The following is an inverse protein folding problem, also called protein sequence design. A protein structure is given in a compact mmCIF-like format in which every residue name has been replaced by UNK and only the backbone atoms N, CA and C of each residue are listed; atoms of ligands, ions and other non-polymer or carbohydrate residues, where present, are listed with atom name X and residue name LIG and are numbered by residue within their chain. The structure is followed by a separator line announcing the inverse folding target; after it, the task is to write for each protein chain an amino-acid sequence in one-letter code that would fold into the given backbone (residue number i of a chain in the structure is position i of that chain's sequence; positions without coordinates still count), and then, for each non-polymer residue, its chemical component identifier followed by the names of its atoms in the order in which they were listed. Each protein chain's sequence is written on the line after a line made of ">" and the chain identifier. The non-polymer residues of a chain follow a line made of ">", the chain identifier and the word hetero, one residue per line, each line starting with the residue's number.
data_IF_237061477278
#
_entry.id   IF_237061477278
#
_cell.length_a   1.000
_cell.length_b   1.000
_cell.length_c   1.000
_cell.angle_alpha   90.00
_cell.angle_beta   90.00
_cell.angle_gamma   90.00
#
_symmetry.space_group_name_H-M   'P 1'
#
loop_
_entity.id
_entity.type
_entity.pdbx_description
1 polymer ?
#
# COMPACT_ATOMS: atom_id res chain seq x y z
N UNK A 1 -8.86 4.89 42.37
CA UNK A 1 -7.84 4.25 42.41
C UNK A 1 -7.59 3.42 41.23
N UNK A 2 -7.95 3.09 40.56
CA UNK A 2 -7.93 2.57 39.83
C UNK A 2 -7.17 2.21 38.09
N UNK A 3 -6.90 4.24 38.14
CA UNK A 3 -6.67 4.55 37.03
C UNK A 3 -4.90 4.90 36.96
N UNK A 4 -4.88 5.55 38.24
CA UNK A 4 -3.33 5.74 38.51
C UNK A 4 -2.19 4.43 39.02
N UNK A 5 -2.26 3.52 39.11
CA UNK A 5 -1.65 2.60 38.94
C UNK A 5 -1.57 2.20 37.45
N UNK A 6 -2.05 2.01 36.25
CA UNK A 6 -1.63 2.26 35.76
C UNK A 6 -0.55 3.26 34.74
N UNK A 7 -0.99 4.30 35.17
CA UNK A 7 0.16 5.47 34.73
C UNK A 7 1.35 4.91 35.16
N UNK A 8 1.92 4.48 36.59
CA UNK A 8 2.64 4.18 37.16
C UNK A 8 3.12 3.20 36.82
N UNK A 9 2.71 2.10 36.09
CA UNK A 9 3.99 0.92 35.24
C UNK A 9 4.16 1.11 34.01
N UNK A 10 3.50 2.00 33.31
CA UNK A 10 4.01 2.74 32.07
C UNK A 10 5.01 3.68 32.49
N UNK A 11 5.30 4.67 33.70
CA UNK A 11 6.56 5.00 33.72
C UNK A 11 7.20 4.64 34.32
N UNK A 12 7.23 3.18 34.56
CA UNK A 12 8.42 2.34 35.19
C UNK A 12 8.93 1.35 34.10
N UNK A 13 8.07 1.29 33.11
CA UNK A 13 8.39 0.80 31.45
C UNK A 13 9.38 1.60 30.92
N UNK A 14 9.51 3.07 31.11
CA UNK A 14 10.33 3.94 30.24
C UNK A 14 12.01 4.09 30.58
N UNK A 15 11.98 3.56 32.26
CA UNK A 15 13.42 3.87 33.02
C UNK A 15 14.06 2.30 32.89
N UNK A 16 13.73 1.35 32.31
CA UNK A 16 14.13 0.30 31.89
C UNK A 16 14.81 -0.07 30.60
N UNK A 17 16.03 -0.15 30.32
CA UNK A 17 16.54 -0.17 28.58
C UNK A 17 16.49 -1.41 27.98
N UNK A 18 16.49 -2.62 29.34
CA UNK A 18 16.93 -3.49 28.86
C UNK A 18 15.07 -4.19 28.44
N UNK A 19 14.43 -3.50 29.25
CA UNK A 19 13.11 -3.92 28.71
C UNK A 19 11.96 -3.30 27.68
N UNK A 20 12.75 -2.22 26.75
CA UNK A 20 12.43 -1.50 25.74
C UNK A 20 13.03 -2.48 24.90
N UNK A 21 14.11 -3.03 24.91
CA UNK A 21 14.21 -4.04 23.66
C UNK A 21 13.24 -5.14 23.31
N UNK A 22 12.76 -5.71 24.60
CA UNK A 22 11.69 -7.00 24.58
C UNK A 22 10.12 -6.68 24.72
N UNK A 23 10.30 -5.08 24.36
CA UNK A 23 8.78 -4.75 23.92
C UNK A 23 8.92 -4.13 22.83
N UNK A 24 9.57 -3.86 22.32
CA UNK A 24 9.72 -3.59 20.65
C UNK A 24 9.66 -4.79 19.51
N UNK A 25 9.47 -5.35 19.89
CA UNK A 25 9.70 -6.73 19.16
C UNK A 25 7.92 -7.71 19.02
N UNK A 26 6.99 -6.53 19.48
CA UNK A 26 5.54 -7.42 19.66
C UNK A 26 4.36 -6.27 19.69
N UNK A 27 5.04 -5.23 19.88
CA UNK A 27 3.67 -3.78 19.39
C UNK A 27 3.39 -3.46 18.17
N UNK A 28 2.56 -3.57 17.22
CA UNK A 28 2.59 -2.96 16.52
C UNK A 28 1.82 -2.04 16.69
N UNK A 29 1.87 -0.63 17.08
CA UNK A 29 0.66 0.26 17.73
C UNK A 29 -0.13 1.04 16.14
N UNK A 30 -1.21 0.50 15.98
CA UNK A 30 -1.37 1.55 14.63
C UNK A 30 -2.42 2.37 15.08
N UNK A 31 -2.22 3.74 14.83
CA UNK A 31 -3.03 5.05 15.20
C UNK A 31 -2.52 6.02 16.05
N UNK A 32 -0.93 5.87 16.52
CA UNK A 32 -0.37 6.96 16.58
C UNK A 32 0.46 7.47 16.31
N UNK A 33 1.25 8.99 16.30
CA UNK A 33 2.11 8.93 15.16
C UNK A 33 3.61 8.54 15.59
N UNK A 34 3.32 7.06 16.41
CA UNK A 34 4.71 6.52 16.39
C UNK A 34 5.49 6.89 15.24
N UNK A 35 6.04 7.13 14.66
CA UNK A 35 7.34 6.71 13.63
C UNK A 35 7.28 5.94 13.41
N UNK A 36 6.61 4.81 11.91
CA UNK A 36 7.16 3.57 10.98
C UNK A 36 8.70 4.16 11.28
N UNK A 37 9.51 4.45 11.52
CA UNK A 37 11.23 4.76 11.47
C UNK A 37 11.86 4.28 12.50
N UNK A 38 10.74 3.95 14.25
CA UNK A 38 11.32 2.85 15.44
C UNK A 38 10.84 1.27 14.91
N UNK A 39 10.52 1.01 13.75
CA UNK A 39 10.36 -0.65 13.76
C UNK A 39 11.67 -0.98 12.84
N UNK A 40 12.35 0.27 12.09
CA UNK A 40 13.38 -0.01 11.51
C UNK A 40 14.73 -0.19 12.24
N UNK A 41 14.67 0.24 13.79
CA UNK A 41 16.19 -0.32 14.47
C UNK A 41 16.32 -1.46 15.42
N UNK A 42 15.17 -2.49 15.12
CA UNK A 42 15.46 -3.03 15.70
C UNK A 42 15.39 -4.65 15.29
N UNK A 43 15.36 -4.75 14.04
CA UNK A 43 15.49 -6.32 13.04
C UNK A 43 16.77 -6.06 11.79
N UNK A 44 17.46 -6.89 12.21
CA UNK A 44 18.37 -7.52 10.72
C UNK A 44 17.61 -7.73 9.63
N UNK A 45 16.66 -7.49 9.65
CA UNK A 45 16.03 -7.80 8.08
C UNK A 45 16.38 -6.64 7.35
N UNK A 46 17.23 -7.53 6.46
CA UNK A 46 17.70 -6.93 4.97
C UNK A 46 16.37 -6.86 4.12
N UNK A 47 16.23 -6.13 3.26
CA UNK A 47 15.01 -5.75 2.44
C UNK A 47 15.57 -7.23 1.47
N UNK A 48 14.20 -7.45 1.25
CA UNK A 48 14.82 -8.85 0.48
C UNK A 48 14.88 -8.16 -1.04
N UNK A 49 15.20 -8.57 -2.17
CA UNK A 49 15.23 -7.76 -3.54
C UNK A 49 13.59 -8.18 -4.25
N UNK A 50 12.85 -7.96 -4.83
CA UNK A 50 11.87 -8.34 -5.22
C UNK A 50 11.66 -9.10 -6.56
N UNK A 51 11.57 -10.50 -6.99
CA UNK A 51 11.11 -11.24 -8.43
C UNK A 51 10.64 -10.55 -8.80
N UNK A 52 10.24 -10.16 -10.07
CA UNK A 52 8.90 -9.48 -10.49
C UNK A 52 8.50 -10.92 -11.87
N UNK A 53 7.55 -11.10 -12.05
CA UNK A 53 7.13 -11.94 -13.22
C UNK A 53 6.10 -11.18 -13.96
N UNK A 54 5.98 -10.84 -14.73
CA UNK A 54 5.47 -10.64 -16.50
C UNK A 54 4.16 -11.01 -16.35
N UNK A 55 3.01 -11.14 -15.91
CA UNK A 55 1.73 -12.26 -15.84
C UNK A 55 0.98 -11.64 -17.03
N UNK A 56 0.52 -10.78 -17.97
CA UNK A 56 -0.54 -10.51 -18.96
C UNK A 56 -0.30 -9.35 -19.65
N UNK A 57 0.49 -9.22 -19.54
CA UNK A 57 1.20 -7.64 -20.26
C UNK A 57 2.40 -7.84 -21.68
N UNK A 58 2.57 -7.11 -22.46
CA UNK A 58 3.43 -7.44 -23.32
C UNK A 58 4.25 -7.18 -22.87
N UNK A 59 5.64 -7.66 -23.38
CA UNK A 59 7.46 -7.87 -22.74
C UNK A 59 7.48 -6.53 -22.36
N UNK A 60 7.62 -5.21 -23.36
CA UNK A 60 8.00 -3.94 -23.26
C UNK A 60 6.92 -2.92 -22.76
N UNK A 61 5.91 -3.87 -22.00
CA UNK A 61 5.54 -2.70 -20.84
C UNK A 61 5.79 -2.42 -19.68
N UNK A 62 6.98 -3.40 -19.57
CA UNK A 62 7.87 -3.16 -18.46
C UNK A 62 8.94 -2.91 -19.07
N UNK A 63 10.00 -2.23 -18.23
CA UNK A 63 10.97 -1.92 -18.30
C UNK A 63 12.18 -1.51 -17.38
N UNK A 64 13.01 -2.06 -17.27
CA UNK A 64 14.42 -1.85 -16.32
C UNK A 64 15.38 -0.43 -16.65
N UNK A 65 15.36 0.60 -15.83
CA UNK A 65 16.46 1.13 -16.09
C UNK A 65 17.03 1.90 -14.82
N UNK A 66 18.09 0.91 -14.67
CA UNK A 66 18.85 1.10 -13.46
C UNK A 66 17.74 1.33 -12.30
N UNK A 67 17.87 2.17 -11.20
CA UNK A 67 16.97 1.40 -10.08
C UNK A 67 15.41 2.03 -10.33
N UNK A 68 15.05 2.48 -11.35
CA UNK A 68 13.36 2.73 -12.26
C UNK A 68 12.79 1.73 -12.73
N UNK A 69 11.74 0.77 -12.46
CA UNK A 69 10.65 0.23 -13.09
C UNK A 69 9.77 0.86 -13.90
N UNK A 70 9.74 0.50 -14.93
CA UNK A 70 8.90 2.44 -16.22
C UNK A 70 7.86 1.16 -16.33
N UNK A 71 6.34 1.45 -16.48
CA UNK A 71 5.70 1.11 -16.77
C UNK A 71 4.74 1.78 -18.05
N UNK A 72 4.25 1.85 -18.91
CA UNK A 72 4.17 2.08 -19.94
C UNK A 72 2.46 2.35 -20.22
N UNK A 73 1.92 1.32 -19.26
CA UNK A 73 0.37 1.61 -18.65
C UNK A 73 -0.05 0.78 -19.86
N UNK A 74 0.30 0.00 -20.40
CA UNK A 74 -0.52 -0.49 -21.96
C UNK A 74 0.33 -1.68 -22.14
N UNK A 75 -0.69 -2.87 -22.40
CA UNK A 75 -1.71 -3.12 -22.37
C UNK A 75 -2.65 -3.49 -20.47
N UNK A 76 -3.52 -2.85 -20.05
CA UNK A 76 -4.04 -3.51 -18.69
C UNK A 76 -3.77 -4.24 -18.47
N UNK A 77 -3.19 -4.73 -17.11
CA UNK A 77 -2.79 -5.84 -16.75
C UNK A 77 -1.47 -5.61 -15.67
N UNK A 78 -0.90 -7.01 -15.01
CA UNK A 78 0.04 -6.66 -14.17
C UNK A 78 1.26 -7.60 -14.13
N UNK A 79 1.85 -6.56 -13.45
CA UNK A 79 3.45 -7.50 -13.27
C UNK A 79 3.43 -7.96 -11.74
N UNK A 80 3.63 -9.16 -11.06
CA UNK A 80 3.53 -10.16 -9.89
C UNK A 80 5.03 -10.41 -9.12
N UNK A 81 5.02 -10.69 -8.23
CA UNK A 81 6.12 -10.63 -7.15
C UNK A 81 6.24 -12.19 -7.53
N UNK A 82 7.45 -13.23 -7.43
CA UNK A 82 7.54 -14.41 -7.70
C UNK A 82 6.99 -15.30 -6.58
N UNK A 83 7.61 -14.26 -4.99
CA UNK A 83 6.89 -14.93 -4.05
C UNK A 83 5.65 -14.37 -3.55
N UNK A 84 5.14 -15.31 -2.58
CA UNK A 84 3.61 -14.65 -1.52
C UNK A 84 4.24 -14.10 -0.28
N UNK A 85 3.33 -13.01 0.22
CA UNK A 85 3.97 -12.64 1.39
C UNK A 85 2.29 -12.72 2.42
N UNK A 86 2.59 -12.50 3.34
CA UNK A 86 1.19 -12.77 4.57
C UNK A 86 1.53 -11.11 5.09
N UNK A 87 2.56 -11.35 5.93
CA UNK A 87 2.45 -10.31 7.39
C UNK A 87 3.87 -9.66 6.89
N UNK A 88 3.73 -8.11 6.34
CA UNK A 88 4.59 -7.73 5.99
C UNK A 88 4.68 -5.79 5.57
N UNK A 89 5.65 -5.21 5.63
CA UNK A 89 5.67 -3.95 5.14
C UNK A 89 6.32 -3.80 3.88
N UNK A 90 5.10 -3.15 3.32
CA UNK A 90 5.71 -2.55 1.76
C UNK A 90 5.86 -1.17 1.84
N UNK A 91 7.35 -0.82 1.55
CA UNK A 91 7.96 0.59 1.15
C UNK A 91 8.35 0.72 -0.33
N UNK A 92 7.03 1.69 -1.10
CA UNK A 92 7.28 2.28 -2.46
C UNK A 92 7.08 3.57 -2.71
N UNK A 93 7.88 3.70 -3.97
CA UNK A 93 7.59 5.12 -4.65
C UNK A 93 7.16 4.86 -5.79
N UNK A 94 6.19 6.13 -6.38
CA UNK A 94 6.14 6.43 -7.55
C UNK A 94 5.80 7.26 -8.00
N UNK A 95 5.43 7.58 -9.46
CA UNK A 95 5.24 8.19 -10.00
C UNK A 95 4.51 8.63 -11.30
N UNK A 96 3.50 8.78 -11.59
CA UNK A 96 2.58 9.38 -13.09
C UNK A 96 3.20 10.27 -14.00
N UNK A 97 3.25 9.57 -14.97
CA UNK A 97 4.47 10.59 -16.02
C UNK A 97 2.92 11.78 -17.19
N UNK A 98 1.84 11.08 -16.74
CA UNK A 98 0.83 11.75 -17.46
C UNK A 98 -0.24 12.33 -16.47
N UNK A 99 -1.18 13.44 -17.01
CA UNK A 99 -2.50 13.73 -16.39
C UNK A 99 -4.07 12.64 -16.62
N UNK A 100 -3.95 12.37 -14.86
CA UNK A 100 -5.00 11.49 -14.83
C UNK A 100 -4.73 9.89 -14.67
N UNK A 101 -3.64 9.98 -15.08
CA UNK A 101 -2.69 8.63 -14.75
C UNK A 101 -3.78 7.71 -14.27
N UNK A 102 -4.11 5.67 -13.80
CA UNK A 102 -4.29 4.90 -13.02
C UNK A 102 -3.42 4.09 -12.71
N UNK A 103 -3.20 3.77 -11.89
CA UNK A 103 -2.59 2.47 -11.25
C UNK A 103 -2.48 2.04 -10.27
N UNK A 104 -2.01 1.15 -9.40
CA UNK A 104 -2.32 0.48 -8.43
C UNK A 104 -1.13 -0.88 -7.82
N UNK A 105 -0.82 -0.86 -6.31
CA UNK A 105 -0.44 -2.29 -6.07
C UNK A 105 -1.75 -2.91 -5.51
N UNK A 106 -1.34 -4.66 -6.03
CA UNK A 106 -2.34 -5.29 -4.97
C UNK A 106 -1.35 -6.19 -4.49
N UNK A 107 -1.87 -6.02 -2.86
CA UNK A 107 -1.17 -6.83 -2.31
C UNK A 107 -2.31 -8.46 -1.74
N UNK A 108 -1.81 -9.05 -1.30
CA UNK A 108 -2.57 -10.65 -0.98
C UNK A 108 -3.36 -10.86 -2.52
N UNK A 109 -2.75 -10.92 -3.49
CA UNK A 109 -3.29 -11.65 -4.41
C UNK A 109 -2.94 -12.16 -5.24
N UNK A 110 -4.42 -12.54 -6.10
CA UNK A 110 -3.89 -13.93 -6.86
C UNK A 110 -2.98 -14.43 -8.01
N UNK A 111 -2.92 -15.72 -8.16
CA UNK A 111 -1.77 -15.62 -8.78
C UNK A 111 -1.56 -15.27 -10.56
N UNK A 112 -3.45 -15.40 -10.98
CA UNK A 112 -3.73 -15.10 -11.92
C UNK A 112 -5.10 -14.17 -12.30
N UNK A 113 -4.71 -12.75 -13.23
CA UNK A 113 -6.04 -12.28 -13.33
C UNK A 113 -6.95 -12.97 -14.07
N UNK A 114 -8.17 -11.86 -13.07
CA UNK A 114 -9.57 -12.80 -14.29
C UNK A 114 -9.08 -12.23 -15.91
N UNK A 115 -9.89 -12.80 -16.43
CA UNK A 115 -9.84 -12.87 -18.24
C UNK A 115 -10.46 -11.64 -18.90
N UNK A 116 -11.62 -11.06 -18.10
CA UNK A 116 -11.88 -9.94 -18.66
C UNK A 116 -11.80 -8.53 -17.93
N UNK A 117 -11.25 -8.08 -16.67
CA UNK A 117 -10.99 -6.98 -16.28
C UNK A 117 -9.09 -7.33 -16.54
N UNK A 118 -9.03 -8.28 -16.53
CA UNK A 118 -7.16 -8.36 -16.51
C UNK A 118 -6.47 -8.24 -15.05
N UNK A 119 -7.24 -8.09 -14.03
CA UNK A 119 -6.71 -7.57 -12.69
C UNK A 119 -7.13 -8.89 -11.72
N UNK A 120 -5.90 -9.07 -10.91
CA UNK A 120 -6.30 -10.20 -10.07
C UNK A 120 -6.97 -9.79 -8.76
N UNK A 121 -7.54 -10.60 -8.00
CA UNK A 121 -8.32 -10.83 -6.76
C UNK A 121 -6.91 -10.23 -6.23
N UNK A 122 -8.04 -9.65 -4.93
CA UNK A 122 -6.89 -8.90 -3.90
C UNK A 122 -7.14 -7.95 -3.47
N UNK A 123 -6.27 -7.27 -2.84
CA UNK A 123 -6.67 -6.38 -1.85
C UNK A 123 -6.00 -5.01 -2.75
N UNK A 124 -6.58 -3.80 -3.43
CA UNK A 124 -5.54 -2.76 -4.24
C UNK A 124 -5.76 -1.47 -3.28
N UNK A 125 -4.72 -1.32 -3.49
CA UNK A 125 -3.75 0.59 -3.09
C UNK A 125 -3.55 1.58 -4.14
N UNK A 126 -4.83 1.94 -4.23
CA UNK A 126 -4.84 2.97 -5.21
C UNK A 126 -3.61 4.14 -5.30
N UNK A 127 -3.51 4.32 -6.75
CA UNK A 127 -2.17 5.52 -6.90
C UNK A 127 -3.22 6.02 -8.24
N UNK A 128 -3.99 6.92 -8.01
CA UNK A 128 -4.15 7.91 -9.19
C UNK A 128 -3.24 8.82 -9.27
N UNK A 129 -2.71 9.53 -10.69
CA UNK A 129 -2.97 10.73 -10.63
C UNK A 129 -4.20 12.08 -10.51
N UNK A 130 -3.48 13.21 -9.78
CA UNK A 130 -4.28 14.27 -9.34
C UNK A 130 -5.64 14.52 -10.34
N UNK A 131 -5.16 14.97 -11.62
CA UNK A 131 -6.28 15.27 -12.51
C UNK A 131 -6.75 14.16 -13.16
N UNK A 132 -6.95 12.96 -12.73
CA UNK A 132 -8.32 11.62 -12.61
C UNK A 132 -9.44 12.36 -12.51
N UNK A 133 -9.62 12.86 -11.30
CA UNK A 133 -11.08 13.32 -11.04
C UNK A 133 -11.61 14.02 -12.05
N UNK A 134 -10.88 14.60 -12.35
CA UNK A 134 -11.30 16.09 -13.45
C UNK A 134 -11.72 14.90 -15.15
N UNK A 135 -11.00 14.05 -15.08
CA UNK A 135 -11.13 13.12 -16.32
C UNK A 135 -12.61 11.99 -15.70
N UNK A 136 -12.56 11.94 -14.78
CA UNK A 136 -13.73 11.07 -14.90
C UNK A 136 -14.86 11.45 -13.98
N UNK A 137 -15.49 12.61 -14.28
CA UNK A 137 -16.77 13.72 -14.37
C UNK A 137 -18.06 12.53 -14.39
N UNK A 138 -18.76 12.18 -13.99
CA UNK A 138 -19.95 10.99 -14.15
C UNK A 138 -21.40 12.03 -13.83
N UNK A 139 -22.26 12.04 -14.47
CA UNK A 139 -23.62 12.67 -14.31
C UNK A 139 -23.42 14.09 -13.83
N UNK A 140 -22.15 14.91 -14.47
CA UNK A 140 -21.81 16.22 -13.05
C UNK A 140 -21.24 15.72 -12.32
N UNK A 141 -21.18 15.13 -11.78
CA UNK A 141 -20.28 14.92 -10.12
C UNK A 141 -19.16 14.02 -10.79
N UNK A 142 -18.13 15.32 -9.99
CA UNK A 142 -17.06 15.15 -9.75
C UNK A 142 -16.25 14.22 -8.58
N UNK A 143 -15.30 13.29 -8.66
CA UNK A 143 -15.05 12.63 -7.78
C UNK A 143 -14.01 13.25 -7.01
N UNK A 144 -14.48 13.37 -5.31
CA UNK A 144 -13.67 13.72 -4.34
C UNK A 144 -12.45 13.63 -4.32
N UNK A 145 -11.33 14.22 -4.69
CA UNK A 145 -9.90 14.29 -4.89
C UNK A 145 -9.04 13.38 -3.64
N UNK A 146 -9.60 13.77 -2.56
CA UNK A 146 -9.54 12.91 -1.03
C UNK A 146 -9.92 11.37 -1.03
N UNK A 147 -10.31 11.26 -2.21
CA UNK A 147 -11.42 9.96 -1.93
C UNK A 147 -10.85 8.78 -2.63
N UNK A 148 -10.00 9.26 -3.61
CA UNK A 148 -9.77 8.24 -4.65
C UNK A 148 -8.07 8.40 -4.44
N UNK A 149 -7.15 9.07 -4.09
CA UNK A 149 -5.88 8.73 -4.08
C UNK A 149 -5.58 7.93 -2.36
N UNK A 150 -5.05 7.11 -2.51
CA UNK A 150 -4.65 6.21 -1.46
C UNK A 150 -5.96 5.52 -0.98
N UNK A 151 -6.74 5.45 -1.91
CA UNK A 151 -8.37 4.08 -1.75
C UNK A 151 -7.51 2.66 -1.28
N UNK A 152 -8.44 2.09 -0.61
CA UNK A 152 -8.18 0.60 -0.20
C UNK A 152 -9.15 0.05 -0.56
N UNK A 153 -9.23 -0.98 -1.02
CA UNK A 153 -10.48 -1.92 -1.35
C UNK A 153 -10.43 -3.24 -1.94
N UNK A 154 -10.89 -4.31 -1.91
CA UNK A 154 -11.43 -5.78 -2.11
C UNK A 154 -11.89 -5.72 -4.10
N UNK A 155 -10.95 -6.53 -4.08
CA UNK A 155 -11.19 -6.68 -5.87
C UNK A 155 -10.78 -8.41 -6.00
N UNK A 156 -11.86 -9.18 -6.78
CA UNK A 156 -12.32 -10.30 -7.06
C UNK A 156 -12.88 -11.07 -6.14
N UNK A 157 -13.46 -10.49 -5.49
CA UNK A 157 -14.10 -11.16 -4.33
C UNK A 157 -13.92 -10.95 -3.22
N UNK A 158 -12.64 -11.05 -2.63
CA UNK A 158 -11.80 -10.31 -1.56
C UNK A 158 -13.02 -8.92 -0.58
N UNK A 159 -13.33 -9.54 0.74
CA UNK A 159 -13.95 -8.24 0.97
C UNK A 159 -13.40 -8.12 2.25
N UNK A 160 -13.37 -6.76 2.42
CA UNK A 160 -12.91 -5.58 3.78
C UNK A 160 -14.19 -5.01 4.44
N UNK A 161 -13.31 -4.57 5.43
CA UNK A 161 -13.87 -3.57 6.23
C UNK A 161 -13.42 -2.12 6.18
N UNK A 162 -13.90 -1.27 5.66
CA UNK A 162 -13.26 0.48 5.16
C UNK A 162 -13.01 1.03 7.11
N UNK A 163 -11.88 1.50 7.06
CA UNK A 163 -11.52 2.47 8.32
C UNK A 163 -12.74 3.48 8.02
N UNK A 164 -12.46 3.92 6.83
CA UNK A 164 -13.51 5.32 6.40
C UNK A 164 -14.34 5.14 5.09
N UNK A 165 -15.31 4.60 5.95
CA UNK A 165 -16.41 4.09 4.90
C UNK A 165 -16.44 4.95 3.76
N UNK A 166 -16.34 4.28 1.89
CA UNK A 166 -17.54 4.62 0.82
C UNK A 166 -17.63 4.05 0.02
N UNK A 167 -19.13 3.36 0.98
CA UNK A 167 -19.46 2.25 -0.04
C UNK A 167 -18.17 0.80 0.89
N UNK A 168 -18.04 -0.08 0.07
CA UNK A 168 -17.16 -1.10 0.58
C UNK A 168 -15.85 -0.29 0.50
N UNK A 169 -15.36 0.66 -0.39
CA UNK A 169 -14.17 1.04 -0.18
C UNK A 169 -13.85 2.06 1.07
N UNK A 170 -12.19 2.07 1.15
CA UNK A 170 -11.62 2.91 2.63
C UNK A 170 -11.51 3.85 1.45
N UNK A 171 -11.66 5.01 1.97
CA UNK A 171 -11.05 6.60 1.50
C UNK A 171 -10.00 7.22 2.34
N UNK A 172 -9.35 7.66 1.55
CA UNK A 172 -7.98 8.70 2.14
C UNK A 172 -8.93 9.69 3.10
N UNK A 173 -8.23 9.79 4.59
CA UNK A 173 -8.53 10.68 5.18
C UNK A 173 -8.37 12.52 4.72
N UNK A 174 -7.18 12.29 3.89
CA UNK A 174 -6.64 13.72 3.26
C UNK A 174 -5.94 13.27 1.89
N UNK A 175 -5.87 14.10 1.23
CA UNK A 175 -5.37 14.02 0.32
C UNK A 175 -3.86 14.54 0.12
N UNK A 176 -2.78 13.42 -0.19
CA UNK A 176 -1.90 13.99 0.27
C UNK A 176 -0.10 13.31 -0.97
N UNK A 177 -1.14 12.81 -1.93
CA UNK A 177 -0.49 12.93 -2.97
C UNK A 177 0.01 14.23 -4.19
N UNK A 178 1.18 14.23 -4.67
CA UNK A 178 1.42 15.19 -5.31
C UNK A 178 1.20 15.02 -6.93
N UNK A 179 1.32 16.12 -8.07
CA UNK A 179 0.75 15.49 -9.21
C UNK A 179 1.57 14.47 -10.46
N UNK A 180 1.43 15.09 -11.39
CA UNK A 180 2.16 14.29 -11.94
C UNK A 180 3.72 14.63 -12.36
N UNK A 181 4.59 14.20 -13.23
CA UNK A 181 6.17 14.56 -12.55
C UNK A 181 6.67 14.65 -11.18
N UNK A 182 5.98 14.06 -10.21
CA UNK A 182 6.59 14.41 -8.69
C UNK A 182 6.35 12.98 -8.00
N UNK A 183 7.57 12.34 -7.45
CA UNK A 183 7.43 10.96 -6.25
C UNK A 183 6.39 11.60 -5.11
N UNK A 184 5.97 10.13 -5.45
CA UNK A 184 5.15 10.20 -4.11
C UNK A 184 5.54 8.71 -3.28
N UNK A 185 5.62 8.92 -2.28
CA UNK A 185 5.84 7.38 -1.05
C UNK A 185 4.28 7.02 -0.72
N UNK A 186 4.50 5.49 -0.93
CA UNK A 186 3.44 4.66 -0.15
C UNK A 186 4.25 3.52 1.32
N UNK A 187 3.56 4.11 2.88
CA UNK A 187 4.17 2.57 3.33
C UNK A 187 2.66 2.11 3.84
N UNK A 188 3.08 0.94 3.37
CA UNK A 188 1.76 0.22 3.51
C UNK A 188 2.17 -1.19 4.43
N UNK A 189 1.53 -1.16 5.68
CA UNK A 189 1.68 -2.26 6.40
C UNK A 189 0.71 -3.66 6.88
N UNK A 190 0.56 -4.64 6.80
CA UNK A 190 -0.21 -5.81 6.13
C UNK A 190 0.20 -6.93 7.11
N UNK A 191 -0.99 -6.94 7.81
CA UNK A 191 -0.82 -7.66 9.21
C UNK A 191 -2.57 -8.41 9.15
N UNK A 192 -2.64 -9.68 9.52
CA UNK A 192 -3.31 -10.81 9.51
C UNK A 192 -5.19 -9.73 9.14
N UNK A 193 -4.99 -9.48 8.11
CA UNK A 193 -5.56 -9.22 7.16
C UNK A 193 -6.17 -7.32 7.52
N UNK A 194 -5.45 -6.98 8.34
CA UNK A 194 -5.65 -5.07 8.51
C UNK A 194 -4.59 -5.05 7.53
N UNK A 195 -4.46 -3.92 6.97
CA UNK A 195 -3.84 -2.85 6.30
C UNK A 195 -3.83 -1.15 6.50
N UNK A 196 -2.67 -0.98 6.90
CA UNK A 196 -2.95 0.68 6.93
C UNK A 196 -1.61 1.04 6.21
N UNK A 197 -2.10 2.53 5.58
CA UNK A 197 -1.26 2.92 4.38
C UNK A 197 -0.78 4.66 5.22
N UNK A 198 0.20 4.94 5.03
CA UNK A 198 0.92 6.03 4.81
C UNK A 198 0.97 6.48 3.80
N UNK A 199 0.91 8.05 2.78
CA UNK A 199 1.19 8.53 1.97
C UNK A 199 2.04 9.83 2.31
N UNK A 200 3.62 9.53 1.89
CA UNK A 200 4.37 10.75 1.70
C UNK A 200 4.56 11.07 3.24
N UNK A 201 4.70 9.93 4.23
CA UNK A 201 5.42 9.71 5.37
C UNK A 201 3.69 9.99 6.35
N UNK A 202 3.15 10.55 5.79
CA UNK A 202 1.73 10.38 7.20
C UNK A 202 0.66 9.20 6.86
N UNK A 203 -0.14 8.63 7.80
CA UNK A 203 -0.80 7.77 7.65
C UNK A 203 -2.13 8.70 7.15
N UNK A 204 -2.98 8.50 6.10
CA UNK A 204 -4.33 8.45 5.35
C UNK A 204 -5.50 7.54 5.71
N UNK A 205 -4.80 6.50 5.54
CA UNK A 205 -5.89 5.21 5.04
C UNK A 205 -5.71 3.97 5.85
N UNK A 206 -7.04 2.92 5.78
CA UNK A 206 -6.50 1.48 6.76
C UNK A 206 -7.92 0.65 5.96
N UNK A 207 -8.02 -0.42 6.71
CA UNK A 207 -8.91 -1.53 6.40
C UNK A 207 -8.48 -2.57 7.42
N UNK A 208 -9.87 -3.25 7.84
CA UNK A 208 -9.39 -4.84 8.17
C UNK A 208 -10.34 -5.81 7.93
N UNK A 209 -10.24 -7.26 8.68
CA UNK A 209 -10.68 -8.04 8.14
C UNK A 209 -10.81 -8.59 6.64
N UNK A 210 -10.01 -8.40 5.89
CA UNK A 210 -9.32 -8.67 4.70
C UNK A 210 -9.55 -9.92 4.57
N UNK A 211 -10.40 -10.91 4.11
CA UNK A 211 -10.77 -12.08 3.64
C UNK A 211 -9.40 -12.77 2.93
N UNK A 212 -8.52 -12.46 2.54
CA UNK A 212 -7.16 -12.25 1.65
C UNK A 212 -6.14 -12.08 3.17
N UNK A 213 -4.88 -12.77 3.16
CA UNK A 213 -4.00 -12.44 4.28
C UNK A 213 -2.68 -13.19 3.86
N UNK A 214 -2.84 -13.87 2.82
CA UNK A 214 -1.46 -13.93 2.07
C UNK A 214 -1.84 -13.81 0.78
N UNK A 215 -0.69 -13.58 -0.30
CA UNK A 215 -0.68 -13.70 -1.47
C UNK A 215 0.21 -12.91 -2.11
N UNK A 216 0.18 -12.65 -3.56
CA UNK A 216 1.56 -11.96 -4.05
C UNK A 216 1.13 -10.46 -4.32
N UNK A 217 2.37 -9.71 -4.20
CA UNK A 217 2.20 -8.54 -4.81
C UNK A 217 2.26 -7.97 -6.44
N UNK A 218 1.22 -7.29 -6.61
CA UNK A 218 1.05 -6.75 -8.17
C UNK A 218 0.81 -5.46 -8.04
N UNK A 219 2.03 -4.56 -9.37
CA UNK A 219 2.09 -3.56 -9.71
C UNK A 219 1.32 -3.44 -11.02
N UNK A 220 0.58 -2.64 -11.37
CA UNK A 220 -0.44 -2.28 -12.42
C UNK A 220 -0.09 -1.50 -13.07
N UNK A 221 -0.12 -2.12 -14.73
CA UNK A 221 -0.12 -1.16 -15.64
C UNK A 221 -2.14 -1.24 -16.17
N UNK A 222 -2.18 0.34 -16.22
CA UNK A 222 -3.88 1.26 -16.18
C UNK A 222 -3.72 1.92 -17.10
N UNK A 223 -3.61 2.20 -18.41
CA UNK A 223 -3.66 3.02 -19.08
C UNK A 223 -2.45 4.33 -19.39
N UNK A 224 -1.86 4.51 -18.39
CA UNK A 224 -0.87 5.70 -18.55
C UNK A 224 0.81 5.67 -18.00
N UNK A 225 1.77 5.74 -18.39
CA UNK A 225 2.91 5.66 -17.93
C UNK A 225 3.03 6.30 -16.70
N UNK A 226 3.19 5.22 -16.00
CA UNK A 226 3.71 5.46 -14.17
C UNK A 226 5.19 4.68 -13.90
N UNK A 227 6.13 5.32 -13.24
CA UNK A 227 7.32 5.05 -12.99
C UNK A 227 7.10 4.71 -11.31
N UNK A 228 8.22 3.25 -11.26
CA UNK A 228 8.57 3.01 -9.86
C UNK A 228 10.13 2.86 -8.95
N UNK A 229 10.41 3.25 -8.10
CA UNK A 229 11.77 2.86 -7.41
C UNK A 229 11.76 2.64 -6.17
N UNK A 230 12.66 2.07 -5.30
CA UNK A 230 12.40 2.17 -3.61
C UNK A 230 11.88 1.02 -3.11
N UNK A 231 11.28 0.19 -4.18
CA UNK A 231 10.59 -1.41 -3.46
C UNK A 231 11.60 -1.57 -2.67
N UNK A 232 10.96 -1.71 -1.55
CA UNK A 232 11.31 -2.89 -0.62
C UNK A 232 10.27 -3.38 0.22
N UNK A 233 10.65 -4.45 0.97
CA UNK A 233 9.28 -5.84 1.40
C UNK A 233 10.10 -6.14 2.76
N UNK A 234 9.52 -6.02 4.00
CA UNK A 234 9.87 -6.48 5.13
C UNK A 234 9.18 -7.19 5.45
N UNK A 235 9.31 -8.70 5.91
CA UNK A 235 8.61 -9.73 6.43
C UNK A 235 8.73 -8.92 7.93
N UNK A 236 7.42 -9.57 8.45
CA UNK A 236 6.90 -9.60 10.00
C UNK A 236 6.72 -11.22 10.21
N UNK A 237 6.83 -11.57 11.21
CA UNK A 237 6.97 -12.39 11.93
C UNK A 237 5.26 -13.16 12.52
#
# INVERSE_FOLDING_TARGET
>A
MKSIIKVAVFLLLLLNPNCFIHAQSNVIVFGSELELTQVRHGSNNKANPINWINVNTNPDTWKKNKDLLICTGQPIGVMRSEKQYENFILEIEWKHMEAGGNSGVFVWSDAKPDETSRLPGGVEVQMLELDWVNQNIRDGIKPPIAYVHGELFGVGGVETVPDNPRGTRSKSIENRCKAKGEWNSYTVVCVDGVIKLSVNGKFVNGISKATAKKGYLCLESEGAEIQFRNLKIIELP
#
